data_IF_517105101834
#
_entry.id   IF_517105101834
#
_cell.length_a   1.000
_cell.length_b   1.000
_cell.length_c   1.000
_cell.angle_alpha   90.00
_cell.angle_beta   90.00
_cell.angle_gamma   90.00
#
_symmetry.space_group_name_H-M   'P 1'
#
loop_
_entity.id
_entity.type
_entity.pdbx_description
1 polymer ?
#
# COMPACT_ATOMS: atom_id res chain seq x y z
N UNK A 1 -11.07 -46.50 -4.26
CA UNK A 1 -10.48 -46.88 -2.66
C UNK A 1 -11.88 -48.07 -1.93
N UNK A 2 -11.13 -49.05 -1.87
CA UNK A 2 -11.73 -50.15 -1.39
C UNK A 2 -11.83 -50.13 0.07
N UNK A 3 -13.17 -50.13 0.93
CA UNK A 3 -13.26 -50.23 2.18
C UNK A 3 -13.30 -51.79 2.98
N UNK A 4 -13.21 -52.37 3.47
CA UNK A 4 -13.08 -53.37 4.11
C UNK A 4 -14.86 -53.42 5.12
N UNK A 5 -15.20 -54.31 5.13
CA UNK A 5 -16.34 -54.31 5.80
C UNK A 5 -15.94 -54.10 7.82
N UNK A 6 -17.04 -53.16 8.54
CA UNK A 6 -16.71 -52.34 9.68
C UNK A 6 -14.97 -52.06 9.32
N UNK A 7 -14.56 -51.29 8.67
CA UNK A 7 -13.59 -50.81 9.02
C UNK A 7 -13.62 -49.39 8.19
N UNK A 8 -12.77 -48.15 9.18
CA UNK A 8 -12.53 -46.71 8.89
C UNK A 8 -11.53 -46.64 7.43
N UNK A 9 -12.08 -45.49 6.92
CA UNK A 9 -10.82 -45.13 6.09
C UNK A 9 -11.05 -43.23 5.92
N UNK A 10 -9.61 -42.89 6.64
CA UNK A 10 -9.75 -41.71 6.07
C UNK A 10 -8.95 -41.13 5.09
N UNK A 11 -9.73 -39.72 4.50
CA UNK A 11 -9.02 -39.13 3.24
C UNK A 11 -9.29 -37.81 3.91
N UNK A 12 -7.84 -37.22 2.99
CA UNK A 12 -7.66 -35.99 3.04
C UNK A 12 -7.55 -35.32 1.76
N UNK A 13 -8.38 -34.34 1.66
CA UNK A 13 -8.90 -33.20 0.05
C UNK A 13 -8.11 -31.95 0.29
N UNK A 14 -7.18 -31.41 -0.59
CA UNK A 14 -6.42 -30.07 -0.34
C UNK A 14 -6.96 -29.50 -1.36
N UNK A 15 -7.51 -28.21 -0.88
CA UNK A 15 -7.77 -26.88 -1.70
C UNK A 15 -7.12 -26.01 -1.97
N UNK A 16 -6.79 -26.05 -3.41
CA UNK A 16 -5.87 -25.00 -3.42
C UNK A 16 -6.82 -23.90 -3.71
N UNK A 17 -6.44 -22.47 -3.53
CA UNK A 17 -7.14 -21.31 -3.29
C UNK A 17 -6.07 -19.81 -4.27
N UNK A 18 -5.92 -19.34 -5.17
CA UNK A 18 -4.99 -18.82 -5.72
C UNK A 18 -5.49 -17.08 -5.59
N UNK A 19 -5.76 -16.04 -4.99
CA UNK A 19 -6.09 -14.52 -5.80
C UNK A 19 -4.80 -14.63 -6.68
N UNK A 20 -5.56 -13.77 -7.56
CA UNK A 20 -5.12 -13.55 -9.28
C UNK A 20 -4.35 -12.16 -8.88
N UNK A 21 -3.41 -11.52 -8.61
CA UNK A 21 -2.80 -10.43 -8.87
C UNK A 21 -3.39 -9.10 -9.82
N UNK A 22 -3.62 -8.09 -9.64
CA UNK A 22 -3.69 -6.43 -10.24
C UNK A 22 -5.24 -6.62 -10.46
N UNK A 23 -6.14 -7.54 -9.26
CA UNK A 23 -7.42 -6.97 -9.25
C UNK A 23 -7.46 -5.80 -8.73
N UNK A 24 -7.82 -4.34 -9.19
CA UNK A 24 -8.05 -3.03 -8.73
C UNK A 24 -9.38 -2.77 -7.77
N UNK A 25 -9.93 -3.70 -7.92
CA UNK A 25 -11.47 -3.48 -6.92
C UNK A 25 -11.19 -4.96 -6.06
N UNK A 26 -10.09 -5.00 -5.51
CA UNK A 26 -9.85 -5.80 -4.24
C UNK A 26 -9.84 -4.65 -2.90
N UNK A 27 -10.78 -4.68 -2.30
CA UNK A 27 -10.72 -3.55 -1.03
C UNK A 27 -9.89 -4.48 0.18
N UNK A 28 -9.00 -4.22 1.10
CA UNK A 28 -8.50 -4.34 1.95
C UNK A 28 -9.58 -4.99 3.14
N UNK A 29 -9.47 -5.80 3.85
CA UNK A 29 -10.19 -6.15 4.78
C UNK A 29 -10.18 -5.58 6.09
N UNK A 30 -11.25 -4.76 6.58
CA UNK A 30 -10.57 -4.38 8.29
C UNK A 30 -10.89 -5.74 9.48
N UNK A 31 -10.41 -5.28 10.37
CA UNK A 31 -10.42 -6.37 11.32
C UNK A 31 -11.93 -6.73 11.64
N UNK A 32 -11.80 -8.23 11.64
CA UNK A 32 -13.22 -9.27 11.28
C UNK A 32 -13.82 -8.94 10.32
N UNK A 33 -13.12 -8.29 9.22
CA UNK A 33 -13.74 -8.73 7.61
C UNK A 33 -12.76 -9.63 6.78
N UNK A 34 -13.26 -10.81 6.29
CA UNK A 34 -12.27 -11.43 5.21
C UNK A 34 -13.36 -11.64 3.79
N UNK A 35 -12.55 -11.50 2.67
CA UNK A 35 -13.42 -12.36 1.67
C UNK A 35 -13.72 -13.76 1.75
N UNK A 36 -15.31 -14.27 1.78
CA UNK A 36 -15.45 -15.26 1.95
C UNK A 36 -16.72 -15.98 0.72
N UNK A 37 -16.45 -17.47 0.55
CA UNK A 37 -16.89 -18.00 -0.46
C UNK A 37 -17.37 -19.22 0.54
N UNK A 38 -19.01 -19.53 0.78
CA UNK A 38 -19.50 -20.37 1.07
C UNK A 38 -19.78 -21.40 0.66
N UNK A 39 -19.42 -22.90 0.50
CA UNK A 39 -20.40 -23.78 0.09
C UNK A 39 -21.15 -24.67 0.58
N UNK A 40 -22.54 -24.55 0.68
CA UNK A 40 -23.32 -25.08 1.47
C UNK A 40 -24.06 -26.06 0.95
N UNK A 41 -24.46 -27.00 1.90
CA UNK A 41 -25.70 -27.81 1.14
C UNK A 41 -25.73 -27.91 -0.54
N UNK A 42 -25.43 -29.03 -1.22
CA UNK A 42 -25.84 -29.28 -2.71
C UNK A 42 -24.84 -28.97 -3.53
N UNK A 43 -23.36 -28.01 -2.86
CA UNK A 43 -22.64 -27.59 -3.65
C UNK A 43 -21.24 -28.52 -3.44
N UNK A 44 -21.41 -29.51 -2.90
CA UNK A 44 -20.23 -30.39 -2.38
C UNK A 44 -20.66 -31.78 -1.78
N UNK A 45 -20.83 -33.11 -2.24
CA UNK A 45 -21.33 -33.95 -1.92
C UNK A 45 -20.23 -35.41 -2.09
N UNK A 46 -20.19 -36.23 -1.32
CA UNK A 46 -19.24 -37.12 -1.39
C UNK A 46 -20.27 -38.39 -2.06
N UNK A 47 -19.97 -39.17 -2.55
CA UNK A 47 -20.94 -40.09 -3.09
C UNK A 47 -20.22 -41.64 -3.19
N UNK A 48 -20.57 -42.86 -2.76
CA UNK A 48 -20.33 -44.12 -2.62
C UNK A 48 -20.75 -45.17 -2.64
N UNK A 49 -20.28 -46.17 -3.34
CA UNK A 49 -21.18 -47.35 -3.73
C UNK A 49 -20.62 -48.46 -2.75
N UNK A 50 -22.00 -49.35 -2.14
CA UNK A 50 -21.26 -50.16 -1.39
C UNK A 50 -21.21 -51.75 -2.30
N UNK A 51 -20.74 -52.30 -2.17
CA UNK A 51 -20.29 -53.80 -3.04
C UNK A 51 -20.10 -55.27 -1.70
N UNK A 52 -21.14 -56.50 -2.30
CA UNK A 52 -20.76 -57.43 -1.68
C UNK A 52 -18.83 -57.64 -2.27
N UNK A 53 -18.26 -58.24 -0.84
CA UNK A 53 -17.24 -58.92 -0.91
C UNK A 53 -16.92 -59.76 -1.79
N UNK A 54 -17.94 -60.70 -2.58
CA UNK A 54 -17.87 -61.15 -3.21
C UNK A 54 -17.89 -61.32 -5.34
N UNK A 55 -18.71 -59.68 -4.98
CA UNK A 55 -18.95 -59.07 -6.42
C UNK A 55 -17.57 -58.47 -6.75
N UNK A 56 -17.27 -57.99 -8.02
CA UNK A 56 -15.91 -57.29 -8.85
C UNK A 56 -16.22 -55.87 -8.52
N UNK A 57 -15.25 -55.28 -8.05
CA UNK A 57 -15.15 -53.92 -7.83
C UNK A 57 -15.81 -53.13 -9.01
N UNK A 58 -16.44 -52.30 -8.31
CA UNK A 58 -17.08 -51.17 -9.20
C UNK A 58 -16.46 -50.29 -9.65
N UNK A 59 -16.85 -50.32 -11.23
CA UNK A 59 -15.46 -49.56 -11.98
C UNK A 59 -16.05 -48.33 -11.94
N UNK A 60 -17.65 -47.42 -11.56
CA UNK A 60 -17.65 -45.63 -11.38
C UNK A 60 -18.90 -46.21 -9.97
N UNK A 61 -19.03 -44.90 -9.86
CA UNK A 61 -19.99 -44.94 -8.88
C UNK A 61 -21.41 -44.31 -9.59
N UNK A 62 -21.71 -45.16 -10.38
CA UNK A 62 -23.02 -45.25 -10.93
C UNK A 62 -24.05 -46.54 -10.52
N UNK A 63 -25.39 -46.15 -10.55
CA UNK A 63 -26.14 -47.23 -9.92
C UNK A 63 -26.33 -46.31 -8.13
N UNK A 64 -26.73 -47.61 -7.56
CA UNK A 64 -26.96 -47.22 -6.50
C UNK A 64 -26.26 -46.58 -5.44
N UNK A 65 -26.43 -45.11 -5.26
CA UNK A 65 -25.25 -44.15 -4.63
C UNK A 65 -25.73 -44.12 -3.32
N UNK A 66 -24.90 -43.71 -2.04
CA UNK A 66 -25.29 -43.17 -1.11
C UNK A 66 -24.32 -42.02 -1.13
N UNK A 67 -25.01 -40.53 -0.67
CA UNK A 67 -24.19 -39.67 -0.68
C UNK A 67 -23.97 -38.98 0.79
N UNK A 68 -23.39 -38.32 0.93
CA UNK A 68 -22.91 -37.26 1.95
C UNK A 68 -22.60 -35.97 1.23
N UNK A 69 -23.63 -34.66 2.09
CA UNK A 69 -23.18 -33.73 1.57
C UNK A 69 -22.80 -32.59 3.23
N UNK A 70 -21.19 -32.20 2.29
CA UNK A 70 -20.90 -31.40 3.57
C UNK A 70 -20.53 -29.74 3.05
N UNK A 71 -20.56 -29.00 4.21
CA UNK A 71 -20.29 -27.45 3.87
C UNK A 71 -19.04 -27.15 4.05
N UNK A 72 -18.24 -26.09 3.60
CA UNK A 72 -17.09 -25.80 3.80
C UNK A 72 -16.80 -24.52 3.42
N UNK A 73 -16.11 -23.32 3.52
CA UNK A 73 -15.98 -22.19 3.35
C UNK A 73 -14.22 -21.80 2.58
N UNK A 74 -13.87 -21.27 1.96
CA UNK A 74 -12.88 -20.28 1.48
C UNK A 74 -12.51 -19.24 1.68
N UNK A 75 -11.49 -18.83 2.74
CA UNK A 75 -11.76 -17.41 3.27
C UNK A 75 -10.43 -16.99 2.96
N UNK A 76 -10.46 -15.45 2.57
CA UNK A 76 -8.85 -15.11 1.95
C UNK A 76 -9.10 -12.83 3.16
N UNK A 77 -8.18 -13.29 3.46
CA UNK A 77 -7.77 -11.37 4.05
C UNK A 77 -6.81 -10.75 3.23
N UNK A 78 -7.43 -9.52 3.11
CA UNK A 78 -6.78 -8.95 2.17
C UNK A 78 -5.71 -7.66 3.40
N UNK A 79 -4.44 -7.43 3.39
CA UNK A 79 -4.17 -6.63 4.57
C UNK A 79 -4.23 -5.17 3.79
N UNK A 80 -3.95 -3.84 4.45
CA UNK A 80 -3.79 -3.15 3.26
C UNK A 80 -2.22 -2.57 3.70
N UNK A 81 -1.64 -2.27 2.34
CA UNK A 81 -0.51 -1.74 2.55
C UNK A 81 -0.23 -0.51 1.80
N UNK A 82 0.64 0.42 2.12
CA UNK A 82 1.66 1.45 0.95
C UNK A 82 2.38 1.28 0.40
N UNK A 83 2.86 1.59 -0.43
CA UNK A 83 4.38 1.07 -0.57
C UNK A 83 5.22 2.84 -1.31
N UNK A 84 6.02 3.13 -1.00
CA UNK A 84 7.04 4.32 -1.49
C UNK A 84 7.51 3.90 -2.54
N UNK A 85 7.18 4.59 -3.95
CA UNK A 85 7.28 4.14 -5.39
C UNK A 85 9.12 5.12 -5.62
N UNK A 86 8.51 6.29 -5.75
CA UNK A 86 9.73 7.26 -5.85
C UNK A 86 9.95 8.70 -5.02
N UNK A 87 10.57 9.49 -5.22
CA UNK A 87 10.56 10.74 -4.98
C UNK A 87 11.39 11.41 -6.28
N UNK A 88 11.45 12.25 -6.78
CA UNK A 88 12.59 13.33 -7.74
C UNK A 88 13.39 14.35 -6.73
N UNK A 89 14.27 14.63 -6.42
CA UNK A 89 15.40 15.65 -6.24
C UNK A 89 14.65 16.79 -6.43
N UNK A 90 14.71 18.11 -5.79
CA UNK A 90 14.12 19.51 -6.12
C UNK A 90 15.75 20.13 -5.64
N UNK A 91 16.24 20.26 -7.27
CA UNK A 91 17.29 21.38 -7.46
C UNK A 91 16.93 22.68 -7.73
N UNK A 92 17.31 23.54 -6.82
CA UNK A 92 17.13 25.33 -7.37
C UNK A 92 18.07 25.61 -8.61
N UNK A 93 19.25 24.51 -8.44
CA UNK A 93 20.07 25.07 -9.62
C UNK A 93 20.99 26.07 -9.00
N UNK A 94 21.69 26.67 -10.12
CA UNK A 94 22.93 27.75 -9.61
C UNK A 94 22.47 29.17 -9.53
N UNK A 95 22.38 30.14 -8.68
CA UNK A 95 22.02 31.15 -8.57
C UNK A 95 23.26 32.49 -7.90
N UNK A 96 23.12 33.74 -8.20
CA UNK A 96 23.66 34.62 -8.04
C UNK A 96 23.46 35.33 -6.15
N UNK A 97 24.54 35.48 -5.60
CA UNK A 97 23.58 36.14 -4.42
C UNK A 97 22.81 37.22 -4.46
N UNK A 98 21.76 37.38 -3.68
CA UNK A 98 20.78 38.14 -3.94
C UNK A 98 19.50 37.92 -4.20
N UNK A 99 19.54 36.53 -5.19
CA UNK A 99 18.47 36.38 -5.85
C UNK A 99 17.11 35.76 -4.90
N UNK A 100 16.09 36.28 -5.48
CA UNK A 100 14.54 36.17 -4.22
C UNK A 100 13.62 35.30 -5.46
N UNK A 101 12.46 34.54 -4.33
CA UNK A 101 11.62 34.14 -4.86
C UNK A 101 11.49 33.03 -5.99
N UNK A 102 12.45 32.27 -5.50
CA UNK A 102 13.14 30.91 -6.58
C UNK A 102 11.90 29.62 -5.89
N UNK A 103 11.73 29.19 -7.32
CA UNK A 103 10.31 28.09 -6.93
C UNK A 103 11.64 27.13 -7.84
N UNK A 104 11.20 25.32 -7.44
CA UNK A 104 11.14 24.55 -7.97
C UNK A 104 9.87 23.47 -7.45
N UNK A 105 9.79 22.30 -8.43
CA UNK A 105 9.35 21.34 -8.13
C UNK A 105 9.93 20.39 -8.14
N UNK A 106 9.50 18.65 -7.42
CA UNK A 106 9.91 17.66 -7.90
C UNK A 106 8.14 16.76 -7.97
N UNK A 107 8.28 15.34 -7.74
CA UNK A 107 6.93 14.22 -8.07
C UNK A 107 7.67 13.54 -6.84
N UNK A 108 6.96 12.54 -6.05
CA UNK A 108 6.29 11.80 -5.16
C UNK A 108 4.88 11.10 -5.56
N UNK A 109 5.86 9.44 -5.97
CA UNK A 109 4.75 8.48 -6.15
C UNK A 109 4.79 7.54 -4.79
N UNK A 110 3.31 7.23 -4.86
CA UNK A 110 3.10 6.47 -3.93
C UNK A 110 2.04 5.09 -4.55
N UNK A 111 2.08 4.28 -4.04
CA UNK A 111 1.12 3.00 -4.28
C UNK A 111 0.45 2.52 -3.18
N UNK A 112 -1.25 2.61 -2.92
CA UNK A 112 -1.51 2.29 -1.92
C UNK A 112 -2.65 0.70 -2.15
N UNK A 113 -2.58 -0.50 -1.53
CA UNK A 113 -4.26 -1.35 -1.58
C UNK A 113 -5.21 -0.85 -1.77
N UNK A 114 -6.12 -0.93 -2.81
CA UNK A 114 -7.76 0.05 -3.33
C UNK A 114 -8.43 -0.06 -1.77
N UNK A 115 -9.05 1.05 -1.66
CA UNK A 115 -9.38 1.23 -0.06
C UNK A 115 -8.80 1.82 1.13
N UNK A 116 -7.64 1.37 0.43
CA UNK A 116 -6.64 2.18 2.03
C UNK A 116 -6.79 3.55 2.31
N UNK A 117 -7.14 4.05 3.38
CA UNK A 117 -6.95 5.68 3.68
C UNK A 117 -5.50 5.66 4.11
N UNK A 118 -5.02 6.43 3.49
CA UNK A 118 -3.58 6.81 3.82
C UNK A 118 -3.35 8.12 4.02
N UNK A 119 -2.20 8.97 4.27
CA UNK A 119 -1.38 10.40 5.06
C UNK A 119 -0.40 10.26 4.33
N UNK A 120 0.53 10.92 3.36
CA UNK A 120 1.48 11.80 3.00
C UNK A 120 2.46 12.94 3.89
N UNK A 121 2.76 12.62 4.73
CA UNK A 121 3.62 13.77 5.29
C UNK A 121 4.83 14.15 4.68
N UNK A 122 5.87 14.95 5.02
CA UNK A 122 6.94 15.39 4.67
C UNK A 122 7.37 16.37 5.55
N UNK A 123 9.03 16.29 6.29
CA UNK A 123 9.68 16.06 7.35
C UNK A 123 10.94 16.69 6.93
N UNK A 124 11.57 18.09 6.74
CA UNK A 124 12.63 18.16 6.92
C UNK A 124 13.82 18.02 7.73
N UNK A 125 15.11 17.91 7.51
CA UNK A 125 15.87 17.44 8.89
C UNK A 125 15.99 18.12 9.65
N UNK A 126 15.79 19.40 9.61
CA UNK A 126 15.27 20.46 10.74
C UNK A 126 14.06 19.76 11.91
N UNK A 127 13.18 18.97 11.58
CA UNK A 127 12.20 18.29 11.99
C UNK A 127 10.86 19.10 12.43
N UNK A 128 11.36 20.08 11.26
CA UNK A 128 9.93 20.95 11.27
C UNK A 128 8.22 20.00 10.68
N UNK A 129 7.51 20.14 11.71
CA UNK A 129 6.24 19.19 10.92
C UNK A 129 5.37 20.14 9.62
N UNK A 130 5.61 21.84 10.00
CA UNK A 130 4.72 22.77 8.92
C UNK A 130 5.21 22.96 8.05
N UNK A 131 6.08 21.84 7.40
CA UNK A 131 7.31 22.27 5.79
C UNK A 131 7.52 23.59 5.57
N UNK A 132 8.27 23.61 6.86
CA UNK A 132 9.34 25.06 6.69
C UNK A 132 10.75 24.13 6.89
N UNK A 133 11.59 23.82 5.66
CA UNK A 133 13.11 23.27 5.94
C UNK A 133 14.02 24.35 5.96
N UNK A 134 15.77 24.09 6.10
CA UNK A 134 16.72 24.79 6.56
C UNK A 134 17.89 23.80 5.55
N UNK A 135 17.84 24.17 4.08
CA UNK A 135 19.31 23.75 3.49
C UNK A 135 20.97 24.15 4.29
N UNK A 136 21.01 23.06 4.39
CA UNK A 136 22.93 23.54 5.64
C UNK A 136 23.69 23.31 4.39
N UNK A 137 24.90 24.31 4.41
CA UNK A 137 26.32 24.30 3.42
C UNK A 137 26.47 22.74 3.13
N UNK A 138 27.18 22.09 2.84
CA UNK A 138 27.86 21.02 2.30
C UNK A 138 29.43 21.69 3.37
N UNK A 139 30.09 22.23 2.86
CA UNK A 139 31.46 23.20 3.67
C UNK A 139 31.23 23.17 5.25
N UNK A 140 31.33 22.12 5.80
CA UNK A 140 31.23 22.79 7.52
C UNK A 140 31.91 24.20 8.18
N UNK A 141 32.87 24.50 7.57
CA UNK A 141 32.90 26.19 8.15
C UNK A 141 31.94 27.27 7.30
N UNK A 142 31.52 26.77 7.31
CA UNK A 142 29.90 27.61 6.29
C UNK A 142 29.01 27.00 7.64
N UNK A 143 28.23 28.38 8.25
CA UNK A 143 27.44 27.49 9.29
C UNK A 143 25.49 28.12 8.70
N UNK A 144 26.17 28.80 7.73
CA UNK A 144 24.64 29.55 7.56
C UNK A 144 23.44 28.33 7.28
N UNK A 145 22.00 29.03 7.10
CA UNK A 145 21.26 27.82 6.63
C UNK A 145 20.19 29.10 5.94
N UNK A 146 20.00 28.07 4.42
CA UNK A 146 19.04 28.72 3.06
C UNK A 146 17.96 28.13 3.93
N UNK A 147 16.80 29.06 4.33
CA UNK A 147 15.22 28.34 4.32
C UNK A 147 14.58 27.76 3.12
N UNK A 148 13.41 27.28 3.33
CA UNK A 148 12.88 26.50 2.27
C UNK A 148 10.97 26.54 2.75
N UNK A 149 10.44 25.99 1.74
CA UNK A 149 9.17 26.04 2.17
C UNK A 149 8.53 24.63 1.05
N UNK A 150 7.50 23.72 1.51
CA UNK A 150 7.11 22.57 0.72
C UNK A 150 5.74 23.38 0.52
N UNK A 151 5.27 22.91 -0.36
CA UNK A 151 4.01 23.41 -0.81
C UNK A 151 3.07 22.36 -1.29
N UNK A 152 2.24 22.17 -1.50
CA UNK A 152 1.31 20.93 -1.88
C UNK A 152 1.02 21.23 -3.69
N UNK A 153 1.32 20.65 -4.73
CA UNK A 153 1.26 20.67 -5.81
C UNK A 153 1.64 22.35 -6.59
N UNK A 154 1.15 23.30 -6.65
CA UNK A 154 1.59 23.91 -7.34
C UNK A 154 2.19 25.30 -6.28
N UNK A 155 3.06 26.49 -6.55
CA UNK A 155 3.85 27.75 -6.04
C UNK A 155 2.64 28.34 -5.71
N UNK A 156 1.67 28.72 -6.67
CA UNK A 156 0.28 29.71 -6.24
C UNK A 156 -0.55 28.87 -5.19
N UNK A 157 -0.15 27.46 -4.94
CA UNK A 157 -0.74 26.86 -3.30
C UNK A 157 -0.84 27.46 -2.27
N UNK A 158 -1.37 27.93 -1.24
CA UNK A 158 -0.98 28.71 -0.05
C UNK A 158 -0.76 27.84 0.86
N UNK A 159 -1.24 26.41 0.98
CA UNK A 159 -1.01 25.11 1.91
C UNK A 159 0.13 24.46 1.91
N UNK A 160 1.25 25.10 3.03
CA UNK A 160 2.28 24.18 3.46
C UNK A 160 2.07 22.52 3.06
N UNK A 161 3.35 21.85 2.71
CA UNK A 161 2.85 20.43 3.17
C UNK A 161 4.10 19.68 3.75
N UNK A 162 3.18 19.48 5.46
CA UNK A 162 4.26 19.26 6.48
C UNK A 162 3.84 17.70 7.35
N UNK A 163 3.77 17.49 7.92
CA UNK A 163 3.42 16.25 8.49
C UNK A 163 2.52 16.28 10.24
N UNK A 164 1.67 17.34 9.69
CA UNK A 164 0.37 17.54 10.76
C UNK A 164 -0.69 17.62 10.18
N UNK A 165 -1.90 16.83 11.19
CA UNK A 165 -3.21 16.56 11.01
C UNK A 165 -4.28 17.68 10.74
N UNK A 166 -3.87 18.64 10.56
CA UNK A 166 -4.60 19.80 10.26
C UNK A 166 -4.05 21.08 10.10
N UNK A 167 -4.68 22.01 9.30
CA UNK A 167 -4.00 23.50 9.33
C UNK A 167 -2.66 23.66 8.32
N UNK A 168 -1.77 24.78 9.01
CA UNK A 168 -0.98 25.18 8.14
C UNK A 168 -0.07 23.88 8.00
N UNK A 169 0.89 23.10 6.80
CA UNK A 169 1.63 22.15 6.89
C UNK A 169 0.80 20.73 7.21
N UNK A 170 -0.57 20.24 6.94
CA UNK A 170 -1.29 19.99 7.15
C UNK A 170 -0.80 18.18 5.85
N UNK A 171 -0.53 17.49 6.21
CA UNK A 171 -0.27 16.00 5.21
C UNK A 171 -1.02 15.65 4.44
N UNK A 172 -1.00 15.41 2.74
CA UNK A 172 -1.86 14.92 1.65
C UNK A 172 -2.61 13.85 2.55
N UNK A 173 -4.04 13.63 2.01
CA UNK A 173 -4.94 12.87 2.32
C UNK A 173 -5.37 11.84 1.08
N UNK A 174 -5.45 11.16 1.45
CA UNK A 174 -6.31 9.74 0.01
C UNK A 174 -6.62 8.49 0.27
N UNK A 175 -7.00 7.82 -0.76
CA UNK A 175 -7.58 6.32 -0.15
C UNK A 175 -6.86 6.06 -1.87
N UNK A 176 -6.06 4.40 -1.45
CA UNK A 176 -5.22 3.79 -2.48
C UNK A 176 -6.40 3.30 -3.35
N UNK A 177 -6.21 3.22 -4.75
CA UNK A 177 -7.17 2.67 -5.71
C UNK A 177 -6.72 1.37 -6.48
N UNK A 178 -5.37 0.86 -6.07
CA UNK A 178 -4.70 0.03 -6.16
C UNK A 178 -3.26 0.73 -7.15
N UNK A 179 -3.50 1.81 -7.95
CA UNK A 179 -2.30 2.08 -8.87
C UNK A 179 -1.81 3.25 -8.31
N UNK A 180 -0.68 3.49 -9.05
CA UNK A 180 0.28 4.75 -8.31
C UNK A 180 -0.42 5.69 -8.50
N UNK A 181 -0.14 6.77 -7.19
CA UNK A 181 -0.19 7.50 -7.32
C UNK A 181 0.66 9.09 -7.03
N UNK A 182 0.71 10.23 -8.17
CA UNK A 182 2.18 11.02 -8.20
C UNK A 182 1.51 12.22 -7.57
N UNK A 183 2.15 12.96 -6.62
CA UNK A 183 1.77 14.01 -5.92
C UNK A 183 3.16 14.96 -6.47
N UNK A 184 2.47 16.11 -7.12
CA UNK A 184 3.70 17.50 -6.77
C UNK A 184 4.17 17.98 -5.27
N UNK A 185 5.12 17.88 -5.72
CA UNK A 185 6.05 19.13 -3.81
C UNK A 185 6.57 20.34 -4.57
N UNK A 186 6.16 21.06 -4.46
CA UNK A 186 6.61 22.50 -4.95
C UNK A 186 7.61 23.38 -3.70
N UNK A 187 8.95 23.45 -3.76
CA UNK A 187 9.70 24.14 -2.96
C UNK A 187 9.51 25.90 -3.51
N UNK A 188 9.99 26.25 -2.43
CA UNK A 188 9.85 27.92 -2.57
C UNK A 188 11.15 28.44 -1.64
N UNK A 189 12.17 29.45 -2.28
CA UNK A 189 13.34 29.50 -1.22
C UNK A 189 13.42 31.18 -1.78
N UNK A 190 12.80 31.79 -0.52
CA UNK A 190 12.78 33.63 -0.78
C UNK A 190 14.07 34.69 -1.19
N UNK A 191 15.17 34.02 -0.46
CA UNK A 191 16.22 34.85 -1.04
C UNK A 191 17.31 34.28 -0.92
N UNK A 192 19.04 34.43 -1.83
CA UNK A 192 20.07 33.75 -1.92
C UNK A 192 21.32 34.36 -1.30
N UNK A 193 20.43 35.46 -0.18
CA UNK A 193 21.96 36.52 0.12
C UNK A 193 22.57 35.24 1.58
N UNK A 194 23.52 34.69 1.02
CA UNK A 194 23.89 33.91 1.98
C UNK A 194 25.62 33.54 1.63
N UNK A 195 26.58 33.12 2.29
CA UNK A 195 27.42 32.74 2.01
C UNK A 195 27.78 31.78 0.54
N UNK A 196 28.69 32.39 -0.17
CA UNK A 196 28.28 31.64 -1.05
C UNK A 196 29.19 30.50 -1.26
N UNK A 197 28.32 28.97 -1.80
CA UNK A 197 28.79 27.64 -1.43
C UNK A 197 27.54 26.94 -1.80
N UNK A 198 27.22 25.58 -1.73
CA UNK A 198 26.28 24.53 -2.03
C UNK A 198 25.78 24.04 -0.68
N UNK A 199 24.61 23.98 -1.00
CA UNK A 199 23.17 23.93 0.31
C UNK A 199 22.16 22.88 0.10
N UNK A 200 22.63 22.10 1.00
CA UNK A 200 21.40 20.91 0.77
C UNK A 200 20.60 20.65 1.94
N UNK A 201 19.43 19.77 2.01
CA UNK A 201 18.94 19.30 2.79
C UNK A 201 18.33 18.17 2.46
N UNK A 202 17.54 17.17 3.38
CA UNK A 202 17.03 15.65 3.37
C UNK A 202 15.70 15.79 4.28
N UNK A 203 14.83 15.79 2.95
CA UNK A 203 13.23 15.64 3.55
C UNK A 203 12.68 14.45 3.81
N UNK A 204 12.19 13.73 4.72
CA UNK A 204 11.77 12.73 5.05
C UNK A 204 10.18 12.23 4.75
N UNK A 205 9.97 11.42 3.75
CA UNK A 205 8.27 11.14 3.56
C UNK A 205 8.30 9.91 4.39
N UNK A 206 6.76 10.12 5.23
CA UNK A 206 6.00 9.85 6.01
C UNK A 206 4.62 9.46 5.68
N UNK A 207 4.46 7.94 5.52
CA UNK A 207 3.25 7.28 5.07
C UNK A 207 2.67 6.35 5.97
N UNK A 208 1.55 7.09 6.33
CA UNK A 208 0.76 6.22 7.28
C UNK A 208 -0.82 5.67 6.69
N UNK A 209 -1.18 4.79 6.97
CA UNK A 209 -1.89 3.58 6.70
C UNK A 209 -2.48 2.97 7.51
#
# INVERSE_FOLDING_TARGET
MRIPAKDTVTGSMTIKARLVSGQSNIIPTTTGHSYLSNFTNGSTALSWRAAYDTAPDPVDCGGFLTSQRFSFYVQAHVAPVCEFISADDIDFGTHTAGSTDLKQSGNLTVRCTNGTPYTVGLIPSNGNQEGSGEMKSTNPANTDKVPYRLKKGTHTNAHLWGNQPSGTGSWQKATGDGSSKTYTVAAEVKNTDYTPGEYQDKVTVDIRY
#
